data_IF_551906010466
#
_entry.id   IF_551906010466
#
_cell.length_a   1.000
_cell.length_b   1.000
_cell.length_c   1.000
_cell.angle_alpha   90.00
_cell.angle_beta   90.00
_cell.angle_gamma   90.00
#
_symmetry.space_group_name_H-M   'P 1'
#
loop_
_entity.id
_entity.type
_entity.pdbx_description
1 polymer ?
#
# COMPACT_ATOMS: atom_id res chain seq x y z
N UNK A 1 -16.10 31.84 -32.09
CA UNK A 1 -15.26 32.30 -31.09
C UNK A 1 -15.59 31.28 -30.22
N UNK A 2 -16.47 30.95 -29.50
CA UNK A 2 -16.15 29.96 -27.90
C UNK A 2 -16.05 28.78 -28.34
N UNK A 3 -16.18 28.05 -29.25
CA UNK A 3 -15.52 26.50 -30.18
C UNK A 3 -13.76 26.76 -30.00
N UNK A 4 -13.64 27.26 -30.71
CA UNK A 4 -12.04 27.96 -30.89
C UNK A 4 -11.50 27.96 -29.47
N UNK A 5 -11.97 28.71 -28.23
CA UNK A 5 -11.26 28.75 -27.25
C UNK A 5 -11.75 27.09 -26.90
N UNK A 6 -12.63 26.77 -27.05
CA UNK A 6 -12.83 24.91 -26.16
C UNK A 6 -11.41 24.62 -26.68
N UNK A 7 -11.26 24.36 -28.04
CA UNK A 7 -10.34 23.91 -28.84
C UNK A 7 -9.21 23.76 -28.55
N UNK A 8 -8.70 25.06 -27.83
CA UNK A 8 -7.09 25.90 -27.37
C UNK A 8 -7.38 25.04 -26.13
N UNK A 9 -8.55 25.61 -25.22
CA UNK A 9 -8.39 24.68 -23.98
C UNK A 9 -8.16 23.05 -24.12
N UNK A 10 -8.72 22.41 -24.66
CA UNK A 10 -8.21 21.42 -25.41
C UNK A 10 -7.11 20.89 -25.22
N UNK A 11 -6.28 21.42 -26.13
CA UNK A 11 -5.18 21.18 -26.58
C UNK A 11 -4.44 21.53 -25.49
N UNK A 12 -4.42 22.69 -24.61
CA UNK A 12 -3.78 23.00 -23.90
C UNK A 12 -3.95 22.18 -22.24
N UNK A 13 -5.03 21.58 -22.22
CA UNK A 13 -5.28 20.20 -21.37
C UNK A 13 -4.39 18.47 -21.83
N UNK A 14 -4.52 18.50 -22.91
CA UNK A 14 -3.51 17.33 -23.86
C UNK A 14 -2.44 17.39 -23.34
N UNK A 15 -1.57 18.70 -23.66
CA UNK A 15 -0.78 19.31 -23.65
C UNK A 15 0.14 18.94 -21.96
N UNK A 16 -0.86 19.76 -21.10
CA UNK A 16 -0.64 19.26 -19.98
C UNK A 16 -0.43 18.14 -19.41
N UNK A 17 -1.24 17.40 -19.73
CA UNK A 17 -1.10 15.83 -19.27
C UNK A 17 -0.44 14.91 -19.67
N UNK A 18 0.28 15.19 -21.03
CA UNK A 18 1.65 14.68 -21.97
C UNK A 18 2.79 15.33 -21.55
N UNK A 19 2.89 16.41 -20.38
CA UNK A 19 3.71 17.35 -19.79
C UNK A 19 3.82 16.50 -18.18
N UNK A 20 2.78 16.22 -17.82
CA UNK A 20 2.52 15.59 -16.17
C UNK A 20 2.96 13.96 -16.17
N UNK A 21 3.26 13.51 -17.08
CA UNK A 21 4.23 11.92 -17.23
C UNK A 21 5.17 12.32 -16.85
N UNK A 22 5.98 13.45 -17.83
CA UNK A 22 7.52 13.22 -17.04
C UNK A 22 7.85 14.76 -16.11
N UNK A 23 6.72 15.73 -15.58
CA UNK A 23 7.26 16.67 -15.21
C UNK A 23 5.76 17.70 -14.27
N UNK A 24 5.79 17.77 -12.79
CA UNK A 24 4.89 18.09 -12.35
C UNK A 24 4.25 19.57 -12.52
N UNK A 25 4.49 19.94 -13.00
CA UNK A 25 4.34 21.45 -13.63
C UNK A 25 3.22 21.28 -14.45
N UNK A 26 3.43 19.86 -15.29
CA UNK A 26 2.22 19.49 -16.36
C UNK A 26 1.17 19.66 -15.88
N UNK A 27 0.56 19.49 -14.47
CA UNK A 27 -0.74 19.40 -13.75
C UNK A 27 -0.99 20.76 -13.51
N UNK A 28 -0.18 22.05 -13.47
CA UNK A 28 -0.34 23.42 -13.26
C UNK A 28 -0.94 23.55 -14.79
N UNK A 29 -0.80 23.11 -15.97
CA UNK A 29 -1.06 23.21 -17.03
C UNK A 29 -2.51 22.73 -17.83
N UNK A 30 -2.71 21.32 -17.13
CA UNK A 30 -4.05 20.65 -16.94
C UNK A 30 -5.20 21.60 -15.67
N UNK A 31 -4.68 22.54 -14.73
CA UNK A 31 -5.76 22.35 -14.16
C UNK A 31 -6.33 24.37 -14.45
N UNK A 32 -5.48 24.65 -15.61
CA UNK A 32 -5.96 26.11 -15.74
C UNK A 32 -7.22 25.85 -16.62
N UNK A 33 -7.67 25.06 -18.15
CA UNK A 33 -9.05 24.46 -18.49
C UNK A 33 -9.61 23.92 -17.70
N UNK A 34 -9.26 23.05 -16.36
CA UNK A 34 -10.17 22.18 -15.87
C UNK A 34 -11.32 23.46 -15.23
N UNK A 35 -10.33 24.47 -14.72
CA UNK A 35 -10.99 25.88 -13.69
C UNK A 35 -12.14 26.43 -14.92
N UNK A 36 -11.50 26.86 -15.69
CA UNK A 36 -12.38 27.25 -16.87
C UNK A 36 -13.57 26.40 -17.09
N UNK A 37 -13.72 25.42 -17.29
CA UNK A 37 -14.73 24.33 -17.27
C UNK A 37 -15.61 23.97 -16.25
N UNK A 38 -15.18 24.33 -15.38
CA UNK A 38 -15.77 24.02 -13.90
C UNK A 38 -16.43 24.99 -13.40
N UNK A 39 -15.83 26.14 -13.80
CA UNK A 39 -16.49 27.55 -13.42
C UNK A 39 -17.95 27.78 -13.79
N UNK A 40 -18.29 27.15 -15.32
CA UNK A 40 -19.75 27.32 -15.66
C UNK A 40 -20.90 26.54 -14.92
N UNK A 41 -20.36 24.89 -14.47
CA UNK A 41 -21.10 23.80 -14.05
C UNK A 41 -21.16 24.36 -12.17
N UNK A 42 -20.52 25.06 -11.87
CA UNK A 42 -20.35 25.93 -10.23
C UNK A 42 -21.54 26.65 -10.46
N UNK A 43 -21.28 27.87 -11.28
CA UNK A 43 -22.40 29.02 -11.47
C UNK A 43 -23.54 28.35 -11.42
N UNK A 44 -23.82 27.30 -12.40
CA UNK A 44 -24.79 26.41 -12.33
C UNK A 44 -25.97 26.12 -11.28
N UNK A 45 -25.00 25.29 -10.58
CA UNK A 45 -25.35 24.56 -9.43
C UNK A 45 -25.62 26.18 -7.97
N UNK A 46 -24.73 27.07 -7.72
CA UNK A 46 -25.18 27.96 -7.29
C UNK A 46 -26.31 28.82 -7.86
N UNK A 47 -26.78 28.85 -8.37
CA UNK A 47 -27.97 29.56 -9.16
C UNK A 47 -29.19 28.62 -8.27
N UNK A 48 -28.82 27.10 -8.72
CA UNK A 48 -30.06 26.32 -8.61
C UNK A 48 -29.67 25.44 -6.79
N UNK A 49 -30.20 25.98 -5.90
CA UNK A 49 -29.91 25.33 -4.69
C UNK A 49 -30.02 24.04 -4.17
N UNK A 50 -30.83 22.99 -4.87
CA UNK A 50 -31.52 21.86 -5.13
C UNK A 50 -30.31 20.93 -5.96
N UNK A 51 -30.01 22.06 -7.10
CA UNK A 51 -29.43 20.97 -7.70
C UNK A 51 -27.56 21.08 -7.14
N UNK A 52 -27.51 22.04 -6.59
CA UNK A 52 -26.35 21.81 -5.51
C UNK A 52 -26.22 20.91 -4.69
N UNK A 53 -27.19 20.67 -3.81
CA UNK A 53 -27.61 19.58 -3.04
C UNK A 53 -27.50 18.29 -3.47
N UNK A 54 -28.56 17.87 -4.56
CA UNK A 54 -28.11 17.01 -5.21
C UNK A 54 -27.03 16.10 -5.77
N UNK A 55 -25.92 17.53 -6.48
CA UNK A 55 -24.41 17.24 -6.83
C UNK A 55 -23.47 16.17 -5.86
N UNK A 56 -23.62 17.77 -4.53
CA UNK A 56 -22.82 16.81 -3.30
C UNK A 56 -23.42 15.41 -2.85
N UNK A 57 -24.64 15.34 -2.35
CA UNK A 57 -25.18 14.06 -2.36
C UNK A 57 -24.72 13.28 -3.09
N UNK A 58 -24.36 13.29 -4.50
CA UNK A 58 -23.86 12.40 -5.66
C UNK A 58 -22.46 11.98 -5.38
N UNK A 59 -21.68 13.41 -5.15
CA UNK A 59 -20.34 13.18 -4.82
C UNK A 59 -20.00 12.70 -3.35
N UNK A 60 -20.72 12.77 -2.68
CA UNK A 60 -20.66 12.01 -0.97
C UNK A 60 -20.66 10.61 -1.38
N UNK A 61 -21.73 10.13 -2.26
CA UNK A 61 -21.78 8.66 -2.57
C UNK A 61 -20.95 8.12 -3.40
N UNK A 62 -20.29 8.79 -4.29
CA UNK A 62 -19.04 8.21 -5.37
C UNK A 62 -17.86 7.87 -4.46
N UNK A 63 -17.43 9.06 -3.63
CA UNK A 63 -16.73 8.89 -2.31
C UNK A 63 -16.44 7.88 -1.51
N UNK A 64 -17.78 7.80 -1.34
CA UNK A 64 -18.24 6.60 0.36
C UNK A 64 -17.73 5.20 -1.02
N UNK A 65 -18.44 5.06 -2.25
CA UNK A 65 -18.36 3.71 -2.90
C UNK A 65 -16.53 3.63 -3.32
N UNK A 66 -15.87 4.51 -3.26
CA UNK A 66 -14.67 4.17 -3.52
C UNK A 66 -13.93 4.26 -2.80
N UNK A 67 -14.04 4.74 -0.81
CA UNK A 67 -13.88 4.16 0.19
C UNK A 67 -14.06 2.75 0.58
N UNK A 68 -15.01 2.21 -0.22
CA UNK A 68 -15.72 0.71 0.14
C UNK A 68 -14.44 0.01 -0.47
N UNK A 69 -14.38 0.28 -2.07
CA UNK A 69 -13.23 -0.57 -2.91
C UNK A 69 -12.11 -0.68 -1.94
N UNK A 70 -11.51 0.82 -2.13
CA UNK A 70 -10.14 1.12 -1.48
C UNK A 70 -10.25 0.14 -0.13
N UNK A 71 -11.09 0.15 0.21
CA UNK A 71 -11.04 -1.10 1.82
C UNK A 71 -11.27 -2.41 1.89
N UNK A 72 -12.32 -2.61 0.59
CA UNK A 72 -11.81 -4.74 -0.03
C UNK A 72 -10.78 -4.58 -0.85
N UNK A 73 -10.29 -3.83 -1.35
CA UNK A 73 -9.22 -4.49 -1.95
C UNK A 73 -7.51 -4.17 -1.18
N UNK A 74 -7.92 -3.41 -0.15
CA UNK A 74 -6.88 -3.86 1.12
C UNK A 74 -7.26 -4.93 1.83
N UNK A 75 -8.87 -5.06 2.35
CA UNK A 75 -8.87 -6.56 3.06
C UNK A 75 -8.55 -8.03 2.09
N UNK A 76 -8.48 -7.95 0.75
CA UNK A 76 -8.20 -8.85 -0.09
C UNK A 76 -6.91 -8.99 -0.17
N UNK A 77 -6.06 -8.18 -0.22
CA UNK A 77 -4.52 -8.01 -0.17
C UNK A 77 -3.87 -8.64 0.29
N UNK A 78 -4.47 -8.38 2.29
CA UNK A 78 -4.32 -8.31 3.29
C UNK A 78 -4.43 -9.99 3.77
N UNK A 79 -6.03 -10.83 3.57
CA UNK A 79 -6.09 -11.83 2.96
C UNK A 79 -5.08 -13.03 2.46
N UNK A 80 -4.97 -12.31 1.09
CA UNK A 80 -4.34 -12.80 0.33
C UNK A 80 -2.46 -13.18 1.00
N UNK A 81 -1.99 -12.03 1.57
CA UNK A 81 -0.41 -12.38 2.09
C UNK A 81 -0.72 -13.29 3.36
N UNK A 82 -1.62 -13.25 4.06
CA UNK A 82 -1.78 -14.55 4.93
C UNK A 82 -2.14 -15.36 4.39
N UNK A 83 -2.86 -15.74 3.53
CA UNK A 83 -3.14 -17.51 3.05
C UNK A 83 -1.51 -17.72 2.59
N UNK A 84 -1.42 -16.73 1.66
CA UNK A 84 0.33 -17.33 1.22
C UNK A 84 1.60 -17.44 2.63
N UNK A 85 1.31 -17.05 3.74
CA UNK A 85 1.96 -17.14 4.58
C UNK A 85 1.45 -18.42 5.50
N UNK A 86 0.69 -18.74 5.30
CA UNK A 86 0.06 -20.54 5.22
C UNK A 86 0.42 -21.92 4.69
N UNK A 87 0.56 -21.43 3.59
CA UNK A 87 0.90 -22.39 2.05
C UNK A 87 2.17 -22.52 1.99
N UNK A 88 3.83 -21.45 2.49
CA UNK A 88 4.42 -21.17 2.36
C UNK A 88 5.04 -22.22 4.08
N UNK A 89 5.99 -23.46 3.33
CA UNK A 89 6.25 -24.34 5.05
C UNK A 89 6.61 -23.40 5.56
N UNK A 90 5.96 -22.70 7.09
CA UNK A 90 6.95 -22.36 7.91
C UNK A 90 8.59 -22.96 7.86
N UNK A 91 8.81 -21.56 7.55
CA UNK A 91 10.63 -22.31 7.75
C UNK A 91 10.85 -22.07 9.21
N UNK A 92 10.71 -23.48 9.74
CA UNK A 92 10.86 -23.34 11.44
C UNK A 92 12.59 -23.10 11.83
N UNK A 93 12.26 -21.85 12.70
CA UNK A 93 13.39 -20.93 13.06
C UNK A 93 14.65 -22.09 13.19
N UNK A 94 15.29 -21.83 12.15
CA UNK A 94 16.62 -22.98 11.78
C UNK A 94 17.05 -22.44 13.45
N UNK A 95 17.08 -23.62 13.97
CA UNK A 95 17.65 -23.96 15.50
C UNK A 95 18.80 -23.69 15.76
N UNK A 96 18.96 -22.27 15.78
CA UNK A 96 20.70 -21.79 15.82
C UNK A 96 21.10 -22.65 16.44
N UNK A 97 22.25 -23.63 16.65
CA UNK A 97 22.90 -24.86 17.61
C UNK A 97 23.77 -23.97 18.27
N UNK A 98 23.20 -23.30 19.54
CA UNK A 98 24.04 -22.32 20.34
C UNK A 98 25.11 -23.28 20.36
N UNK A 99 26.04 -23.11 20.48
CA UNK A 99 27.49 -23.35 20.91
C UNK A 99 27.49 -23.30 22.41
N UNK A 100 27.11 -24.33 23.16
CA UNK A 100 27.06 -24.37 24.65
C UNK A 100 28.45 -24.75 25.12
N UNK A 101 29.02 -23.22 25.95
CA UNK A 101 30.15 -23.53 26.64
C UNK A 101 30.45 -24.07 27.85
N UNK A 102 31.44 -24.79 28.38
CA UNK A 102 31.39 -25.57 29.44
C UNK A 102 31.75 -24.43 30.06
N UNK A 103 30.98 -23.63 31.14
CA UNK A 103 31.75 -22.88 32.20
C UNK A 103 32.50 -22.93 33.13
N UNK A 104 33.28 -24.44 33.21
CA UNK A 104 34.17 -24.67 33.75
C UNK A 104 35.60 -24.22 33.13
N UNK A 105 35.39 -25.07 31.55
CA UNK A 105 36.61 -25.09 30.92
C UNK A 105 36.60 -23.93 29.95
N UNK A 106 36.03 -23.73 29.28
CA UNK A 106 35.59 -22.51 28.30
C UNK A 106 35.27 -23.06 27.08
N UNK A 107 35.78 -24.24 26.46
CA UNK A 107 35.56 -25.06 25.54
C UNK A 107 34.10 -25.46 24.81
N UNK A 108 33.54 -25.44 23.55
CA UNK A 108 32.02 -25.71 22.87
C UNK A 108 31.97 -27.33 23.28
N UNK A 109 30.94 -27.40 24.03
CA UNK A 109 30.35 -29.10 24.40
C UNK A 109 29.70 -29.72 22.89
N UNK A 110 30.33 -30.38 22.60
CA UNK A 110 29.75 -31.41 21.49
C UNK A 110 28.73 -32.04 21.65
N UNK A 111 28.65 -32.75 22.75
CA UNK A 111 27.77 -33.52 22.96
C UNK A 111 26.28 -32.91 23.74
N UNK A 112 24.89 -33.26 23.98
CA UNK A 112 23.90 -33.17 25.02
C UNK A 112 23.66 -33.67 25.38
N UNK A 113 24.63 -34.22 26.15
CA UNK A 113 23.76 -35.45 27.43
C UNK A 113 23.66 -34.81 28.81
N UNK A 114 23.76 -33.86 29.79
CA UNK A 114 23.39 -33.70 30.98
C UNK A 114 22.73 -35.04 31.58
N UNK A 115 22.83 -35.22 32.98
CA UNK A 115 21.83 -36.29 33.14
C UNK A 115 21.49 -35.01 34.53
N UNK A 116 20.21 -35.28 35.15
CA UNK A 116 19.75 -34.42 36.69
C UNK A 116 20.74 -34.28 37.29
N UNK A 117 21.37 -34.99 37.86
CA UNK A 117 22.73 -35.16 38.67
C UNK A 117 23.85 -34.55 38.34
N UNK A 118 24.29 -34.13 36.98
CA UNK A 118 25.47 -33.57 36.44
C UNK A 118 26.63 -34.42 36.33
N UNK A 119 26.58 -35.94 36.20
CA UNK A 119 27.39 -36.78 36.11
C UNK A 119 27.69 -36.91 34.41
N UNK A 120 28.14 -36.89 33.73
CA UNK A 120 28.75 -37.35 32.35
C UNK A 120 29.03 -38.52 32.34
N UNK A 121 28.28 -39.43 32.02
CA UNK A 121 29.18 -40.96 31.82
C UNK A 121 29.55 -41.02 30.18
N UNK A 122 31.06 -41.15 29.97
CA UNK A 122 31.64 -41.65 29.10
C UNK A 122 31.52 -43.09 28.94
N UNK A 123 30.85 -43.47 28.23
CA UNK A 123 31.09 -45.00 27.50
C UNK A 123 31.81 -44.72 26.61
N UNK A 124 32.82 -45.13 26.38
CA UNK A 124 33.88 -45.44 25.25
C UNK A 124 33.68 -46.67 24.73
N UNK A 125 32.91 -47.39 23.64
CA UNK A 125 32.96 -48.39 23.06
C UNK A 125 33.96 -48.24 22.11
N UNK A 126 34.70 -49.25 22.32
CA UNK A 126 35.96 -50.04 21.59
C UNK A 126 35.30 -50.69 19.99
#
# INVERSE_FOLDING_TARGET
MKTLINFALFCLFSLGCLIATYQSWGLVLTAIPLVVWFQTPLNFFHKKRLAAVLFWLVLIYFHWLLGIATALTYFAKHVWSLHRQYELPMTQPTKTKRTIINPSTGLPMKDKHFDIAGNGYFWKND
#
